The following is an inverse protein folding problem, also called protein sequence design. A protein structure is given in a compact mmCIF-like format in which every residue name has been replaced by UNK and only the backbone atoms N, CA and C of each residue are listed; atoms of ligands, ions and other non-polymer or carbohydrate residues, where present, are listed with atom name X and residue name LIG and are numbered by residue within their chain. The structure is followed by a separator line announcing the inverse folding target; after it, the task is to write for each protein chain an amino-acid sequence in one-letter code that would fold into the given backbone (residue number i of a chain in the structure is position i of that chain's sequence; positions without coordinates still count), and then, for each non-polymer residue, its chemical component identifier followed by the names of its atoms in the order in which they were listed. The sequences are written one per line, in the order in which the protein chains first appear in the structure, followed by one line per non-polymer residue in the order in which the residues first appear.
data_IF_666115328812
#
_entry.id   IF_666115328812
#
_cell.length_a   1.000
_cell.length_b   1.000
_cell.length_c   1.000
_cell.angle_alpha   90.00
_cell.angle_beta   90.00
_cell.angle_gamma   90.00
#
_symmetry.space_group_name_H-M   'P 1'
#
loop_
_entity.id
_entity.type
_entity.pdbx_description
1 polymer ?
#
# COMPACT_ATOMS: atom_id res chain seq x y z
N UNK A 1 6.92 19.31 -12.56
CA UNK A 1 5.82 19.78 -11.30
C UNK A 1 6.30 18.44 -10.47
N UNK A 2 6.16 18.58 -9.14
CA UNK A 2 6.60 17.16 -8.58
C UNK A 2 4.77 16.25 -8.42
N UNK A 3 4.84 15.21 -8.42
CA UNK A 3 3.53 14.27 -8.63
C UNK A 3 2.83 15.03 -7.60
N UNK A 4 1.71 14.80 -7.32
CA UNK A 4 0.32 14.85 -6.36
C UNK A 4 1.11 13.64 -5.21
N UNK A 5 0.48 14.28 -4.11
CA UNK A 5 0.77 13.43 -2.96
C UNK A 5 0.06 12.14 -2.77
N UNK A 6 0.42 11.17 -2.20
CA UNK A 6 -0.59 9.96 -2.58
C UNK A 6 -1.16 9.83 -0.78
N UNK A 7 -3.00 9.45 -1.41
CA UNK A 7 -3.76 10.06 -0.18
C UNK A 7 -3.50 8.47 0.89
N UNK A 8 -3.33 7.63 0.45
CA UNK A 8 -2.34 6.58 1.17
C UNK A 8 -0.91 6.88 2.15
N UNK A 9 -0.52 7.58 1.98
CA UNK A 9 0.52 8.94 2.59
C UNK A 9 0.14 9.26 3.93
N UNK A 10 -0.63 9.71 3.87
CA UNK A 10 -1.28 10.82 4.43
C UNK A 10 -2.00 9.98 5.89
N UNK A 11 -1.16 10.93 7.12
CA UNK A 11 -2.10 10.69 8.70
C UNK A 11 -3.15 11.27 8.54
N UNK A 12 -3.94 10.30 9.77
CA UNK A 12 -5.36 11.05 9.96
C UNK A 12 -5.08 12.90 10.77
N UNK A 13 -4.32 12.95 11.10
CA UNK A 13 -4.26 14.51 11.83
C UNK A 13 -4.00 15.31 10.29
N UNK A 14 -2.79 15.24 9.47
CA UNK A 14 -2.84 15.89 7.79
C UNK A 14 -3.92 15.79 7.18
N UNK A 15 -4.94 15.18 7.18
CA UNK A 15 -5.96 14.58 6.29
C UNK A 15 -6.97 15.35 6.99
N UNK A 16 -6.80 15.80 8.63
CA UNK A 16 -8.22 16.71 9.17
C UNK A 16 -7.61 18.06 9.06
N UNK A 17 -6.63 18.18 9.19
CA UNK A 17 -5.77 19.56 8.94
C UNK A 17 -6.21 19.83 7.93
N UNK A 18 -6.05 19.50 6.67
CA UNK A 18 -6.18 19.86 5.54
C UNK A 18 -7.81 19.97 5.10
N UNK A 19 -8.93 18.83 5.54
CA UNK A 19 -10.22 18.99 4.99
C UNK A 19 -10.48 20.15 5.97
N UNK A 20 -9.92 20.46 7.38
CA UNK A 20 -10.62 21.51 8.49
C UNK A 20 -10.43 22.92 7.91
N UNK A 21 -9.03 23.17 6.96
CA UNK A 21 -8.70 24.30 6.40
C UNK A 21 -9.65 24.85 5.02
N UNK A 22 -9.52 23.53 4.38
CA UNK A 22 -11.03 23.81 3.41
C UNK A 22 -12.85 23.09 3.88
N UNK A 23 -13.07 23.95 4.81
CA UNK A 23 -14.68 23.78 5.63
C UNK A 23 -14.88 22.72 6.36
N UNK A 24 -14.25 21.74 5.91
CA UNK A 24 -14.85 19.92 5.92
C UNK A 24 -14.63 20.00 7.72
N UNK A 25 -15.31 18.76 7.42
CA UNK A 25 -15.81 18.48 9.44
C UNK A 25 -14.97 17.40 9.47
N UNK A 26 -14.79 17.11 10.89
CA UNK A 26 -13.74 15.49 11.25
C UNK A 26 -14.48 14.88 10.56
N UNK A 27 -15.99 14.48 10.83
CA UNK A 27 -17.09 13.15 9.72
C UNK A 27 -16.45 12.95 8.53
N UNK A 28 -16.15 14.00 8.07
CA UNK A 28 -15.84 13.88 6.40
C UNK A 28 -14.24 13.02 6.35
N UNK A 29 -13.47 13.49 7.58
CA UNK A 29 -12.26 12.84 7.44
C UNK A 29 -12.48 11.14 7.70
N UNK A 30 -13.32 11.15 8.66
CA UNK A 30 -13.45 9.53 8.99
C UNK A 30 -13.51 8.67 7.61
N UNK A 31 -15.20 9.66 7.09
CA UNK A 31 -15.66 8.94 5.72
C UNK A 31 -14.67 8.42 4.62
N UNK A 32 -13.44 9.45 4.54
CA UNK A 32 -12.38 9.71 3.59
C UNK A 32 -11.52 7.82 3.54
N UNK A 33 -10.80 8.08 5.56
CA UNK A 33 -10.17 7.24 5.97
C UNK A 33 -11.05 6.08 5.54
N UNK A 34 -12.52 5.41 5.66
CA UNK A 34 -12.96 4.40 5.84
C UNK A 34 -12.98 3.81 4.16
N UNK A 35 -13.32 5.05 3.24
CA UNK A 35 -12.80 4.18 2.03
C UNK A 35 -11.41 3.92 1.45
N UNK A 36 -10.79 4.63 1.50
CA UNK A 36 -9.59 4.69 1.39
C UNK A 36 -8.83 3.06 2.10
N UNK A 37 -9.04 3.00 3.51
CA UNK A 37 -8.42 2.01 4.33
C UNK A 37 -9.36 0.69 4.56
N UNK A 38 -10.77 0.37 4.56
CA UNK A 38 -11.78 -0.50 4.46
C UNK A 38 -11.28 -0.79 3.77
N UNK A 39 -12.34 0.35 2.52
CA UNK A 39 -12.94 -0.43 1.27
C UNK A 39 -11.87 -0.29 0.21
N UNK A 40 -10.85 0.23 0.51
CA UNK A 40 -9.58 -0.03 -0.70
C UNK A 40 -10.22 0.29 -1.73
N UNK A 41 -10.40 1.83 -1.85
CA UNK A 41 -11.01 2.26 -3.26
C UNK A 41 -9.40 2.72 -4.29
N UNK A 42 -9.85 2.76 -5.53
CA UNK A 42 -8.23 3.17 -6.04
C UNK A 42 -8.99 4.52 -7.03
N UNK A 43 -9.76 5.09 -6.49
CA UNK A 43 -10.25 6.73 -7.27
C UNK A 43 -11.19 7.25 -6.41
N UNK A 44 -11.03 8.42 -6.23
CA UNK A 44 -12.32 9.54 -5.75
C UNK A 44 -13.78 9.26 -6.03
N UNK A 45 -13.43 8.72 -7.49
CA UNK A 45 -15.04 8.58 -8.19
C UNK A 45 -15.83 7.53 -7.36
N UNK A 46 -15.25 6.30 -6.75
CA UNK A 46 -15.60 5.14 -6.00
C UNK A 46 -16.25 5.38 -4.60
N UNK A 47 -15.86 6.82 -4.19
CA UNK A 47 -16.41 7.11 -3.03
C UNK A 47 -18.26 7.73 -2.96
N UNK A 48 -18.75 7.15 -3.27
CA UNK A 48 -20.17 7.47 -3.24
C UNK A 48 -20.90 8.03 -2.40
N UNK A 49 -21.10 8.23 -1.26
CA UNK A 49 -21.41 8.97 -0.14
C UNK A 49 -20.22 10.47 0.14
N UNK A 50 -19.30 10.68 -0.83
CA UNK A 50 -18.85 11.95 -0.66
C UNK A 50 -19.93 13.31 -1.62
N UNK A 51 -19.55 14.17 -1.14
CA UNK A 51 -20.06 15.61 -2.13
C UNK A 51 -19.52 14.98 -3.26
N UNK A 52 -19.96 15.68 -4.19
CA UNK A 52 -18.83 16.08 -5.71
C UNK A 52 -18.02 17.09 -5.56
N UNK A 53 -18.10 18.07 -4.98
CA UNK A 53 -17.21 19.01 -4.02
C UNK A 53 -16.20 18.56 -3.83
N UNK A 54 -16.61 17.74 -2.41
CA UNK A 54 -15.09 16.98 -1.71
C UNK A 54 -14.36 15.93 -2.64
N UNK A 55 -14.85 15.31 -3.66
CA UNK A 55 -14.44 14.48 -4.55
C UNK A 55 -12.99 14.97 -5.26
N UNK A 56 -13.47 16.25 -5.64
CA UNK A 56 -12.85 17.08 -6.55
C UNK A 56 -11.39 17.49 -6.20
N UNK A 57 -11.81 17.95 -4.51
CA UNK A 57 -10.92 19.15 -3.82
C UNK A 57 -9.74 17.68 -3.27
N UNK A 58 -10.36 16.51 -3.36
CA UNK A 58 -9.24 15.44 -3.26
C UNK A 58 -8.43 15.19 -4.30
N UNK A 59 -9.08 14.96 -5.31
CA UNK A 59 -8.53 14.43 -6.89
C UNK A 59 -7.50 15.75 -7.51
N UNK A 60 -7.65 17.29 -7.18
CA UNK A 60 -6.87 18.10 -7.07
C UNK A 60 -5.94 18.67 -6.32
N UNK A 61 -5.82 17.60 -5.05
CA UNK A 61 -4.38 17.73 -4.03
C UNK A 61 -3.99 16.09 -3.53
N UNK A 62 -4.88 14.73 -4.01
CA UNK A 62 -3.84 13.83 -3.65
C UNK A 62 -4.33 13.22 -5.11
N UNK A 63 -3.52 12.21 -5.07
CA UNK A 63 -3.74 10.90 -5.97
C UNK A 63 -3.40 9.56 -5.65
N UNK A 64 -4.22 8.39 -5.76
CA UNK A 64 -4.20 7.16 -5.60
C UNK A 64 -2.97 6.65 -6.58
N UNK A 65 -2.04 5.86 -6.02
CA UNK A 65 -1.20 4.76 -6.96
C UNK A 65 -1.36 3.60 -6.83
N UNK A 66 -1.50 2.41 -7.43
CA UNK A 66 -1.62 1.21 -7.68
C UNK A 66 0.19 0.58 -8.16
N UNK A 67 0.65 0.13 -7.67
CA UNK A 67 1.88 -0.80 -8.17
C UNK A 67 1.79 -1.68 -9.07
N UNK A 68 2.69 -1.74 -10.17
CA UNK A 68 2.44 -3.12 -11.60
C UNK A 68 2.77 -4.31 -10.28
N UNK A 69 2.07 -5.38 -10.69
CA UNK A 69 3.00 -6.35 -10.32
C UNK A 69 3.34 -6.92 -11.62
N UNK A 70 4.80 -7.05 -11.94
CA UNK A 70 5.51 -7.16 -12.86
C UNK A 70 5.55 -9.23 -13.22
N UNK A 71 5.75 -9.82 -12.20
CA UNK A 71 6.46 -11.10 -11.81
C UNK A 71 5.39 -11.88 -10.77
N UNK A 72 5.12 -12.99 -10.99
CA UNK A 72 4.32 -13.45 -10.08
C UNK A 72 5.15 -15.59 -10.18
N UNK A 73 5.23 -15.39 -9.10
CA UNK A 73 6.54 -17.00 -8.94
C UNK A 73 5.43 -18.05 -7.41
N UNK A 74 5.44 -18.66 -7.77
CA UNK A 74 4.86 -20.21 -7.17
C UNK A 74 3.34 -20.34 -7.68
N UNK A 75 2.58 -20.98 -6.99
CA UNK A 75 1.05 -21.49 -7.06
C UNK A 75 0.20 -20.75 -6.06
N UNK A 76 -1.39 -21.34 -6.57
CA UNK A 76 -2.45 -20.57 -5.67
C UNK A 76 -2.18 -20.91 -4.93
N UNK A 77 -1.79 -22.72 -4.14
CA UNK A 77 -2.50 -23.39 -3.44
C UNK A 77 -0.63 -23.16 -2.03
N UNK A 78 0.00 -22.53 -2.75
CA UNK A 78 1.69 -22.38 -2.17
C UNK A 78 1.84 -21.02 -1.99
N UNK A 79 2.92 -21.22 -1.06
CA UNK A 79 3.65 -19.85 -0.85
C UNK A 79 4.31 -19.02 -2.44
N UNK A 80 3.37 -17.89 -2.82
CA UNK A 80 3.66 -16.92 -4.00
C UNK A 80 4.14 -15.66 -3.81
N UNK A 81 5.65 -15.33 -4.28
CA UNK A 81 6.02 -14.49 -4.48
C UNK A 81 5.93 -13.51 -5.43
N UNK A 82 5.87 -12.50 -4.85
CA UNK A 82 5.25 -11.27 -6.03
C UNK A 82 6.14 -10.29 -6.22
N UNK A 83 6.92 -9.49 -7.59
CA UNK A 83 7.48 -8.37 -7.67
C UNK A 83 6.79 -7.77 -8.17
N UNK A 84 6.75 -6.38 -7.55
CA UNK A 84 5.92 -5.07 -7.81
C UNK A 84 6.87 -4.25 -8.13
N UNK A 85 6.74 -3.56 -9.15
CA UNK A 85 7.47 -1.85 -9.44
C UNK A 85 6.83 -0.80 -8.59
N UNK A 86 7.36 -0.40 -7.71
CA UNK A 86 7.41 0.77 -7.53
C UNK A 86 7.13 2.15 -8.47
N UNK A 87 6.89 3.40 -8.10
CA UNK A 87 6.49 4.45 -8.98
C UNK A 87 7.87 5.13 -9.27
N UNK A 88 8.85 5.09 -9.04
CA UNK A 88 10.41 5.31 -9.13
C UNK A 88 11.01 4.02 -10.39
N UNK A 89 10.37 3.25 -10.16
CA UNK A 89 10.92 2.54 -11.13
C UNK A 89 11.63 0.93 -10.11
N UNK A 90 11.33 1.09 -8.87
CA UNK A 90 12.26 0.20 -8.06
C UNK A 90 11.54 -0.94 -7.96
N UNK A 91 12.43 -1.90 -7.30
CA UNK A 91 11.51 -3.54 -7.58
C UNK A 91 11.84 -3.75 -6.17
N UNK A 92 10.08 -4.28 -5.66
CA UNK A 92 10.04 -4.70 -4.08
C UNK A 92 9.56 -6.07 -4.60
N UNK A 93 9.51 -7.04 -3.43
CA UNK A 93 9.15 -8.43 -3.03
C UNK A 93 8.22 -8.09 -2.09
N UNK A 94 7.14 -8.78 -2.65
CA UNK A 94 6.04 -9.46 -1.24
C UNK A 94 5.73 -11.09 -1.28
N UNK A 95 5.55 -11.00 -0.40
CA UNK A 95 4.98 -13.09 -0.34
C UNK A 95 3.96 -13.52 0.71
N UNK A 96 3.18 -13.71 -0.05
CA UNK A 96 2.09 -14.36 0.57
C UNK A 96 2.32 -15.91 1.20
N UNK A 97 2.26 -16.11 2.17
CA UNK A 97 2.33 -17.93 2.96
C UNK A 97 0.83 -17.90 3.23
N UNK A 98 0.42 -18.85 2.82
CA UNK A 98 -0.51 -19.89 3.27
C UNK A 98 0.00 -20.74 4.74
N UNK A 99 -0.94 -20.65 5.91
CA UNK A 99 -0.98 -21.56 6.88
C UNK A 99 -0.46 -23.21 6.05
N UNK A 100 0.24 -23.39 6.81
CA UNK A 100 0.61 -25.72 6.56
C UNK A 100 -0.97 -25.80 7.46
N UNK A 101 -1.17 -26.67 6.90
CA UNK A 101 -2.10 -28.02 7.67
C UNK A 101 -1.79 -28.02 8.95
N UNK A 102 -2.98 -28.50 9.84
CA UNK A 102 -2.45 -28.86 11.08
C UNK A 102 -2.20 -30.38 10.97
N UNK A 103 -1.37 -30.70 12.03
CA UNK A 103 -1.57 -32.25 11.95
C UNK A 103 -2.70 -33.03 12.20
N UNK A 104 -3.65 -32.26 12.28
CA UNK A 104 -5.25 -33.16 12.75
C UNK A 104 -5.93 -33.04 11.20
N UNK A 105 -5.04 -32.97 10.08
CA UNK A 105 -5.29 -32.54 9.02
C UNK A 105 -6.35 -31.17 8.57
N UNK A 106 -6.36 -30.56 9.65
CA UNK A 106 -7.65 -28.86 9.35
C UNK A 106 -6.90 -28.15 8.82
N UNK A 107 -7.32 -27.69 7.78
CA UNK A 107 -6.86 -26.61 6.59
C UNK A 107 -6.98 -25.00 7.87
N UNK A 108 -6.16 -24.70 7.97
CA UNK A 108 -5.59 -23.31 8.37
C UNK A 108 -6.17 -22.03 7.35
N UNK A 109 -7.20 -21.60 7.70
CA UNK A 109 -7.26 -20.47 7.43
C UNK A 109 -6.54 -19.05 7.04
N UNK A 110 -5.48 -19.29 7.98
CA UNK A 110 -4.73 -17.67 8.14
C UNK A 110 -3.33 -17.69 6.99
N UNK A 111 -3.39 -16.63 6.56
CA UNK A 111 -2.35 -16.38 5.74
C UNK A 111 -2.18 -15.41 5.80
N UNK A 112 -0.58 -15.29 6.01
CA UNK A 112 0.55 -14.47 6.19
C UNK A 112 0.52 -13.52 4.94
N UNK A 113 1.13 -12.10 5.18
CA UNK A 113 1.80 -11.11 3.88
C UNK A 113 3.13 -10.94 4.81
N UNK A 114 4.20 -11.45 3.86
CA UNK A 114 5.69 -10.63 3.93
C UNK A 114 5.67 -9.91 3.02
N UNK A 115 5.35 -8.04 3.25
CA UNK A 115 6.08 -7.15 2.62
C UNK A 115 7.88 -6.71 2.67
N UNK A 116 7.69 -5.60 1.87
CA UNK A 116 9.13 -4.92 2.02
C UNK A 116 9.10 -3.72 2.46
N UNK A 117 10.33 -3.15 3.37
CA UNK A 117 9.35 -1.95 4.28
C UNK A 117 10.84 -1.10 3.56
N UNK A 118 11.92 -1.56 2.15
CA UNK A 118 13.00 -0.96 1.88
C UNK A 118 13.02 -1.24 0.52
N UNK A 119 13.80 -0.83 -0.10
CA UNK A 119 14.56 -0.49 -1.75
C UNK A 119 15.78 -1.37 -1.22
N UNK A 120 16.25 -2.51 -1.58
CA UNK A 120 17.66 -3.14 -0.90
C UNK A 120 17.44 -3.44 0.45
N UNK A 121 18.67 -3.54 1.02
CA UNK A 121 19.06 -3.77 2.19
C UNK A 121 20.42 -3.24 2.56
N UNK A 122 20.20 -2.78 4.15
CA UNK A 122 21.60 -1.58 4.75
C UNK A 122 22.66 -2.90 5.34
N UNK A 123 21.88 -4.40 5.86
CA UNK A 123 22.77 -5.07 6.42
C UNK A 123 24.25 -6.12 5.92
N UNK A 124 24.44 -6.49 4.65
CA UNK A 124 25.21 -6.64 3.71
C UNK A 124 25.49 -8.40 3.98
N UNK A 125 23.87 -8.82 4.12
CA UNK A 125 24.27 -10.34 4.46
C UNK A 125 25.03 -10.80 3.27
N UNK A 126 26.49 -11.65 3.14
CA UNK A 126 26.77 -12.32 2.47
C UNK A 126 26.30 -13.49 1.08
N UNK A 127 24.48 -14.00 1.78
CA UNK A 127 24.02 -14.86 1.29
C UNK A 127 22.67 -14.38 1.02
N UNK A 128 22.56 -13.32 1.34
CA UNK A 128 21.27 -12.94 0.57
C UNK A 128 21.06 -11.73 -0.61
N UNK A 129 20.19 -11.90 -1.41
CA UNK A 129 20.14 -11.24 -2.67
C UNK A 129 19.79 -9.42 -2.80
N UNK A 130 18.99 -9.45 -1.72
CA UNK A 130 18.68 -7.99 -1.65
C UNK A 130 19.35 -7.37 -1.00
N UNK A 131 20.67 -7.78 -0.65
CA UNK A 131 21.90 -6.68 -0.37
C UNK A 131 22.87 -6.85 -1.32
N UNK A 132 22.73 -7.19 -2.62
CA UNK A 132 23.52 -6.96 -3.57
C UNK A 132 23.69 -5.85 -4.01
N UNK A 133 22.90 -4.57 -3.79
CA UNK A 133 22.83 -3.35 -4.22
C UNK A 133 22.67 -2.39 -2.97
N UNK A 134 23.13 -3.34 -1.78
CA UNK A 134 22.99 -2.63 -0.56
C UNK A 134 21.51 -1.87 -0.26
N UNK A 135 21.44 -0.25 0.47
CA UNK A 135 20.35 -0.19 0.88
C UNK A 135 19.89 1.30 -0.33
N UNK A 136 19.20 1.04 -1.06
CA UNK A 136 18.51 2.18 -1.95
C UNK A 136 17.89 3.85 -1.27
N UNK A 137 16.53 3.05 -0.64
CA UNK A 137 15.89 4.08 0.23
C UNK A 137 14.95 3.36 1.15
N UNK A 138 14.02 3.69 2.06
CA UNK A 138 13.17 3.28 2.71
C UNK A 138 12.06 3.44 1.60
N UNK A 139 10.75 2.71 1.84
CA UNK A 139 9.44 2.83 1.43
C UNK A 139 8.65 3.68 2.20
N UNK A 140 7.95 4.56 1.58
CA UNK A 140 7.06 5.16 2.36
C UNK A 140 5.84 4.45 2.99
N UNK A 141 4.79 4.80 4.09
CA UNK A 141 3.86 3.74 5.10
C UNK A 141 2.95 3.72 3.67
N UNK A 142 2.84 4.66 2.67
CA UNK A 142 1.86 4.47 1.62
C UNK A 142 2.03 3.31 0.42
N UNK A 143 3.57 3.17 -0.33
CA UNK A 143 4.32 2.28 -0.97
C UNK A 143 4.20 0.85 0.05
N UNK A 144 4.44 0.49 1.06
CA UNK A 144 4.46 -0.40 1.72
C UNK A 144 2.53 -0.73 2.20
N UNK A 145 2.12 -0.27 2.03
CA UNK A 145 0.31 -0.35 1.98
C UNK A 145 0.28 -1.17 1.12
N UNK A 146 0.24 -0.48 -0.29
CA UNK A 146 0.35 -0.53 -1.72
C UNK A 146 0.55 -2.04 -2.20
N UNK A 147 1.16 -2.96 -1.62
CA UNK A 147 2.09 -4.42 -2.01
C UNK A 147 0.90 -5.31 -1.65
#
# INVERSE_FOLDING_TARGET
MPPLPLITAQTEEKLLAFLTEHGHTKFRTQQVLDWVWRKRVTTFDAMSNLPPALKNLLAENFRFHTPEIVEIHGSADTTRKFLTKMEDGSLVESVIIPAAAAENGEKSERVTLCVSSQVGCAFGCKFCASTLNGLIRNLTAGEIHSQ
#
